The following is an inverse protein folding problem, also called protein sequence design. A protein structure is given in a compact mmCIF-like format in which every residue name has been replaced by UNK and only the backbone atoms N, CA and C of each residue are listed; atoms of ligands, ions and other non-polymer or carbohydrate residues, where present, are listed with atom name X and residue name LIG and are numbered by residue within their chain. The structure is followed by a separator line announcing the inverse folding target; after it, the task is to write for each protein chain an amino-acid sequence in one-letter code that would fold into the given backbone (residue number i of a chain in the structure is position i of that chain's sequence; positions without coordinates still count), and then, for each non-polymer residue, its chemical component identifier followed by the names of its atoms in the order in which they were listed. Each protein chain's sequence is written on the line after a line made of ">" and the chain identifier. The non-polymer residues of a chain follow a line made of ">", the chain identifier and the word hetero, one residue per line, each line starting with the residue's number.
data_IF_206730552649
#
_entry.id   IF_206730552649
#
_cell.length_a   1.000
_cell.length_b   1.000
_cell.length_c   1.000
_cell.angle_alpha   90.00
_cell.angle_beta   90.00
_cell.angle_gamma   90.00
#
_symmetry.space_group_name_H-M   'P 1'
#
loop_
_entity.id
_entity.type
_entity.pdbx_description
1 polymer ?
#
# COMPACT_ATOMS: atom_id res chain seq x y z
N UNK A 1 21.11 -39.06 72.30
CA UNK A 1 20.37 -39.65 72.88
C UNK A 1 19.39 -39.42 71.49
N UNK A 2 18.62 -40.48 70.97
CA UNK A 2 17.07 -41.10 71.49
C UNK A 2 16.30 -40.61 70.33
N UNK A 3 16.01 -40.85 69.38
CA UNK A 3 14.66 -42.26 69.41
C UNK A 3 13.50 -41.55 69.48
N UNK A 4 12.44 -41.47 68.68
CA UNK A 4 11.11 -42.03 68.89
C UNK A 4 10.32 -41.17 68.06
N UNK A 5 9.66 -41.67 66.59
CA UNK A 5 8.55 -42.99 66.78
C UNK A 5 7.46 -42.33 66.31
N UNK A 6 7.11 -42.09 65.44
CA UNK A 6 5.60 -42.24 64.65
C UNK A 6 4.62 -41.42 65.17
N UNK A 7 3.90 -40.48 64.71
CA UNK A 7 2.27 -40.51 64.51
C UNK A 7 1.76 -40.17 62.95
N UNK A 8 0.98 -41.60 62.25
CA UNK A 8 0.53 -41.42 61.41
C UNK A 8 -0.78 -40.16 61.82
N UNK A 9 -1.15 -39.51 60.73
CA UNK A 9 -2.35 -39.11 60.34
C UNK A 9 -2.73 -38.12 58.76
N UNK A 10 -3.15 -39.12 57.96
CA UNK A 10 -4.35 -39.01 57.37
C UNK A 10 -3.77 -38.19 55.99
N UNK A 11 -4.12 -38.22 54.41
CA UNK A 11 -4.82 -38.17 53.67
C UNK A 11 -5.47 -37.02 53.18
N UNK A 12 -4.92 -35.98 52.42
CA UNK A 12 -6.18 -35.14 52.11
C UNK A 12 -5.15 -35.10 50.37
N UNK A 13 -5.32 -35.32 49.24
CA UNK A 13 -4.99 -34.93 48.40
C UNK A 13 -5.99 -34.03 47.74
N UNK A 14 -6.00 -32.80 47.50
CA UNK A 14 -6.39 -31.57 46.88
C UNK A 14 -5.84 -31.73 44.75
N UNK A 15 -6.42 -33.00 44.05
CA UNK A 15 -6.36 -32.64 42.89
C UNK A 15 -7.31 -31.38 42.28
N UNK A 16 -6.92 -30.46 42.34
CA UNK A 16 -7.78 -29.24 41.35
C UNK A 16 -7.98 -29.28 39.81
N UNK A 17 -8.59 -30.46 39.51
CA UNK A 17 -9.29 -30.95 38.41
C UNK A 17 -9.80 -29.42 37.50
N UNK A 18 -8.87 -28.32 36.65
CA UNK A 18 -9.06 -27.73 36.03
C UNK A 18 -10.02 -28.65 34.45
N UNK A 19 -10.96 -28.73 34.75
CA UNK A 19 -12.08 -29.17 33.46
C UNK A 19 -11.97 -27.75 32.68
N UNK A 20 -11.55 -27.62 31.64
CA UNK A 20 -11.76 -26.70 30.29
C UNK A 20 -12.70 -27.44 29.37
N UNK A 21 -13.82 -26.80 29.94
CA UNK A 21 -14.77 -27.30 28.64
C UNK A 21 -14.84 -27.01 27.35
N UNK A 22 -14.71 -27.72 26.50
CA UNK A 22 -14.98 -27.89 25.33
C UNK A 22 -15.91 -27.43 24.76
N UNK A 23 -15.50 -25.88 24.37
CA UNK A 23 -15.91 -24.96 23.38
C UNK A 23 -15.61 -24.98 22.09
N UNK A 24 -15.84 -26.31 21.35
CA UNK A 24 -15.72 -26.07 19.90
C UNK A 24 -16.35 -25.06 19.39
N UNK A 25 -15.55 -23.72 18.77
CA UNK A 25 -15.60 -22.89 17.89
C UNK A 25 -14.71 -23.76 16.54
N UNK A 26 -15.63 -23.87 15.47
CA UNK A 26 -15.02 -24.73 14.19
C UNK A 26 -14.72 -23.87 13.96
N UNK A 27 -12.73 -23.72 14.25
CA UNK A 27 -12.15 -23.11 12.74
C UNK A 27 -12.21 -24.55 12.45
N UNK A 28 -12.47 -23.97 10.70
CA UNK A 28 -12.20 -24.85 9.29
C UNK A 28 -10.72 -24.46 9.27
N UNK A 29 -10.04 -24.81 10.27
CA UNK A 29 -8.89 -25.22 9.29
C UNK A 29 -8.73 -26.66 8.28
N UNK A 30 -9.46 -26.63 7.52
CA UNK A 30 -9.02 -27.38 6.13
C UNK A 30 -7.50 -26.96 5.82
N UNK A 31 -6.56 -28.01 5.74
CA UNK A 31 -5.61 -28.38 5.14
C UNK A 31 -5.82 -27.40 4.11
N UNK A 32 -5.18 -26.89 3.40
CA UNK A 32 -4.81 -26.36 1.78
C UNK A 32 -3.97 -27.11 0.99
N UNK A 33 -5.35 -27.96 0.51
CA UNK A 33 -4.45 -29.23 -0.36
C UNK A 33 -4.28 -28.65 -1.53
N UNK A 34 -3.39 -29.41 -2.55
CA UNK A 34 -2.59 -28.47 -3.63
C UNK A 34 -3.27 -28.43 -4.45
N UNK A 35 -4.63 -28.56 -4.51
CA UNK A 35 -5.77 -28.18 -5.57
C UNK A 35 -6.31 -26.90 -5.08
N UNK A 36 -6.09 -25.94 -4.19
CA UNK A 36 -6.38 -24.93 -3.72
C UNK A 36 -5.22 -23.68 -3.87
N UNK A 37 -4.01 -24.41 -4.49
CA UNK A 37 -3.29 -23.33 -4.97
C UNK A 37 -3.58 -21.59 -5.73
N UNK A 38 -4.60 -22.57 -6.34
CA UNK A 38 -4.67 -21.22 -7.70
C UNK A 38 -5.81 -20.60 -7.36
N UNK A 39 -6.43 -20.65 -5.95
CA UNK A 39 -7.84 -19.95 -6.16
C UNK A 39 -7.65 -18.85 -5.03
N UNK A 40 -6.44 -18.13 -4.91
CA UNK A 40 -6.12 -16.91 -4.02
C UNK A 40 -5.41 -15.69 -4.78
N UNK A 41 -5.77 -14.89 -4.28
CA UNK A 41 -4.15 -13.64 -4.17
C UNK A 41 -3.33 -13.15 -2.86
N UNK A 42 -2.38 -12.90 -2.75
CA UNK A 42 -1.99 -11.97 -1.91
C UNK A 42 -2.10 -10.97 -1.99
N UNK A 43 -2.23 -10.19 -1.05
CA UNK A 43 -2.15 -9.04 -1.02
C UNK A 43 -1.36 -8.14 0.23
N UNK A 44 -0.15 -7.44 -0.69
CA UNK A 44 0.68 -6.84 0.24
C UNK A 44 0.67 -5.53 0.49
N UNK A 45 0.41 -5.01 1.87
CA UNK A 45 0.36 -3.70 1.79
C UNK A 45 0.67 -3.26 3.54
N UNK A 46 1.83 -2.14 3.61
CA UNK A 46 2.03 -1.38 4.88
C UNK A 46 2.36 -2.25 5.67
N UNK A 47 3.48 -3.80 5.13
CA UNK A 47 4.06 -4.66 5.68
C UNK A 47 3.54 -5.85 6.26
N UNK A 48 2.01 -5.90 6.28
CA UNK A 48 1.22 -6.68 6.18
C UNK A 48 0.64 -7.35 4.98
N UNK A 49 0.44 -8.65 5.10
CA UNK A 49 -0.13 -9.32 3.88
C UNK A 49 -1.71 -10.50 3.92
N UNK A 50 -2.18 -10.29 2.73
CA UNK A 50 -3.62 -10.65 3.49
C UNK A 50 -4.37 -11.73 2.12
N UNK A 51 -4.38 -12.95 2.52
CA UNK A 51 -5.21 -13.84 1.73
C UNK A 51 -6.02 -13.32 1.13
N UNK A 52 -6.65 -13.54 -0.21
CA UNK A 52 -7.78 -13.32 -0.33
C UNK A 52 -8.23 -14.19 -1.87
N UNK A 53 -9.44 -15.02 -1.55
CA UNK A 53 -9.64 -16.58 -1.96
C UNK A 53 -11.13 -15.84 -3.13
N UNK A 54 -10.76 -16.65 -4.11
CA UNK A 54 -11.71 -16.35 -5.30
C UNK A 54 -13.26 -16.49 -5.28
N UNK A 55 -13.65 -17.23 -3.93
CA UNK A 55 -14.34 -17.54 -3.56
C UNK A 55 -15.25 -16.40 -3.34
N UNK A 56 -14.58 -15.61 -2.37
CA UNK A 56 -15.17 -14.53 -2.03
C UNK A 56 -15.12 -12.97 -2.98
N UNK A 57 -15.27 -13.09 -3.87
CA UNK A 57 -15.14 -12.11 -4.58
C UNK A 57 -16.25 -12.43 -5.90
N UNK A 58 -17.08 -11.65 -6.26
CA UNK A 58 -17.89 -11.70 -7.38
C UNK A 58 -16.59 -12.09 -8.86
N UNK A 59 -17.53 -13.24 -9.16
CA UNK A 59 -17.48 -13.27 -10.83
C UNK A 59 -17.71 -13.14 -11.73
N UNK A 60 -17.01 -12.95 -13.06
CA UNK A 60 -18.07 -13.00 -14.08
C UNK A 60 -16.95 -13.64 -15.35
N UNK A 61 -18.03 -13.35 -16.82
CA UNK A 61 -17.41 -14.08 -18.28
C UNK A 61 -16.53 -13.50 -18.73
N UNK A 62 -15.33 -13.42 -18.58
CA UNK A 62 -14.37 -12.63 -20.06
C UNK A 62 -13.99 -13.42 -20.78
N UNK A 63 -13.82 -13.58 -22.37
CA UNK A 63 -13.29 -14.30 -23.23
C UNK A 63 -13.76 -15.90 -22.94
N UNK A 64 -14.65 -16.29 -22.52
CA UNK A 64 -15.63 -17.34 -22.91
C UNK A 64 -14.89 -18.03 -21.38
N UNK A 65 -14.10 -17.14 -20.42
CA UNK A 65 -13.81 -18.23 -18.86
C UNK A 65 -14.17 -17.51 -17.82
N UNK A 66 -14.08 -18.40 -16.65
CA UNK A 66 -14.83 -17.32 -15.36
C UNK A 66 -13.80 -16.19 -14.85
N UNK A 67 -13.96 -14.91 -14.79
CA UNK A 67 -12.90 -13.58 -14.47
C UNK A 67 -13.24 -13.20 -13.10
N UNK A 68 -12.12 -12.11 -12.74
CA UNK A 68 -12.16 -11.49 -11.19
C UNK A 68 -11.34 -10.17 -11.70
N UNK A 69 -12.53 -8.86 -11.23
CA UNK A 69 -11.81 -7.52 -11.91
C UNK A 69 -10.41 -7.40 -10.50
N UNK A 70 -9.47 -6.95 -11.35
CA UNK A 70 -8.86 -6.91 -10.50
C UNK A 70 -8.26 -6.16 -9.33
N UNK A 71 -9.67 -4.46 -9.25
CA UNK A 71 -9.90 -3.81 -8.40
C UNK A 71 -10.67 -4.10 -7.18
N UNK A 72 -11.35 -5.84 -7.16
CA UNK A 72 -12.04 -6.48 -6.58
C UNK A 72 -10.91 -6.99 -4.81
N UNK A 73 -9.62 -7.46 -5.29
CA UNK A 73 -8.75 -7.42 -3.83
C UNK A 73 -8.60 -6.67 -3.29
N UNK A 74 -9.10 -5.10 -3.92
CA UNK A 74 -7.97 -3.95 -3.06
C UNK A 74 -9.75 -2.76 -2.52
N UNK A 75 -10.02 -3.65 -1.72
CA UNK A 75 -11.06 -2.48 -0.82
C UNK A 75 -11.27 -1.66 0.27
N UNK A 76 -12.29 -1.09 0.52
CA UNK A 76 -12.44 0.15 0.95
C UNK A 76 -11.74 -0.29 2.76
N UNK A 77 -11.45 -1.81 3.01
CA UNK A 77 -11.43 -2.41 4.51
C UNK A 77 -9.75 -2.37 4.88
N UNK A 78 -9.20 -2.41 3.64
CA UNK A 78 -7.52 -2.50 3.62
C UNK A 78 -7.07 -0.98 3.04
N UNK A 79 -7.76 -0.30 1.99
CA UNK A 79 -6.82 1.34 1.98
C UNK A 79 -8.21 2.18 2.44
N UNK A 80 -8.36 2.61 3.54
CA UNK A 80 -9.56 3.54 3.95
C UNK A 80 -9.30 4.54 3.40
N UNK A 81 -10.88 5.09 3.12
CA UNK A 81 -10.91 6.22 2.68
C UNK A 81 -10.17 7.40 2.79
N UNK A 82 -9.93 8.91 2.81
CA UNK A 82 -9.92 9.97 3.48
C UNK A 82 -11.10 10.76 3.19
N UNK A 83 -10.97 11.62 4.45
CA UNK A 83 -12.37 12.36 4.82
C UNK A 83 -11.94 13.78 5.17
N UNK A 84 -12.31 14.63 4.34
CA UNK A 84 -11.48 16.00 5.04
C UNK A 84 -12.54 16.32 5.61
N UNK A 85 -12.34 17.99 5.74
CA UNK A 85 -12.87 18.31 7.01
C UNK A 85 -14.03 18.74 7.06
N UNK A 86 -14.76 18.38 6.13
CA UNK A 86 -16.39 18.17 5.75
C UNK A 86 -16.73 16.98 5.86
N UNK A 87 -16.21 16.19 5.76
CA UNK A 87 -16.88 14.99 5.78
C UNK A 87 -16.57 14.07 4.14
N UNK A 88 -16.17 15.01 3.56
CA UNK A 88 -16.42 14.23 1.64
C UNK A 88 -15.45 13.72 1.61
N UNK A 89 -15.81 12.30 0.98
CA UNK A 89 -15.09 11.23 0.72
C UNK A 89 -13.80 11.20 -0.03
N UNK A 90 -12.58 10.78 -0.28
CA UNK A 90 -11.81 10.79 -1.41
C UNK A 90 -11.36 9.51 -1.37
N UNK A 91 -11.12 8.64 -2.86
CA UNK A 91 -10.30 7.36 -2.94
C UNK A 91 -8.96 7.28 -3.01
N UNK A 92 -8.54 7.16 -1.45
CA UNK A 92 -7.15 6.73 -1.33
C UNK A 92 -6.50 5.99 -2.04
N UNK A 93 -6.91 5.00 -3.17
CA UNK A 93 -6.29 3.95 -3.55
C UNK A 93 -5.84 4.87 -4.82
N UNK A 94 -5.84 5.96 -4.99
CA UNK A 94 -5.29 7.10 -5.91
C UNK A 94 -3.49 7.34 -5.40
N UNK A 95 -3.83 7.11 -4.33
CA UNK A 95 -2.32 7.24 -3.54
C UNK A 95 -1.17 6.91 -4.03
N UNK A 96 -1.49 4.92 -4.37
CA UNK A 96 -0.80 3.43 -4.45
C UNK A 96 -0.84 3.40 -5.97
N UNK A 97 0.46 2.86 -6.15
CA UNK A 97 0.22 1.68 -7.17
C UNK A 97 0.67 0.27 -6.76
N UNK A 98 0.77 -0.39 -7.81
CA UNK A 98 0.12 -1.96 -7.87
C UNK A 98 0.61 -2.62 -9.15
N UNK A 99 1.54 -3.46 -7.76
CA UNK A 99 2.63 -4.81 -8.68
C UNK A 99 1.80 -5.63 -8.72
N UNK A 100 1.80 -6.39 -10.40
CA UNK A 100 1.08 -7.82 -9.88
C UNK A 100 2.19 -8.94 -10.46
N UNK A 101 2.65 -9.75 -9.51
CA UNK A 101 3.84 -11.13 -9.95
C UNK A 101 3.06 -12.24 -9.89
N UNK A 102 3.97 -12.69 -10.90
CA UNK A 102 3.49 -14.06 -11.31
C UNK A 102 4.02 -14.95 -9.88
N UNK A 103 3.53 -16.56 -10.32
CA UNK A 103 4.47 -17.60 -8.91
C UNK A 103 6.32 -17.49 -9.18
N UNK A 104 6.32 -17.13 -10.89
CA UNK A 104 7.67 -17.41 -11.17
C UNK A 104 8.57 -15.85 -10.94
N UNK A 105 7.78 -15.39 -10.24
CA UNK A 105 8.47 -14.10 -9.84
C UNK A 105 8.51 -12.55 -10.90
N UNK A 106 8.01 -12.86 -12.22
CA UNK A 106 7.93 -12.15 -13.38
C UNK A 106 6.50 -11.16 -12.80
N UNK A 107 6.97 -9.74 -13.51
CA UNK A 107 6.17 -8.73 -13.17
C UNK A 107 6.38 -7.57 -14.46
N UNK A 108 5.60 -6.18 -14.63
CA UNK A 108 5.95 -5.52 -16.10
C UNK A 108 7.03 -4.91 -15.69
N UNK A 109 7.21 -4.24 -14.65
CA UNK A 109 8.65 -3.66 -14.31
C UNK A 109 10.15 -4.01 -14.49
N UNK A 110 10.35 -5.45 -14.37
CA UNK A 110 11.38 -6.60 -15.03
C UNK A 110 11.52 -5.75 -16.41
N UNK A 111 10.02 -5.71 -16.72
CA UNK A 111 10.71 -5.32 -18.44
C UNK A 111 10.64 -3.78 -18.96
N UNK A 112 10.55 -2.72 -17.63
CA UNK A 112 11.03 -1.37 -17.79
C UNK A 112 9.35 -0.76 -17.91
N UNK A 113 8.48 -1.38 -17.49
CA UNK A 113 7.46 -0.66 -17.25
C UNK A 113 6.92 0.00 -15.86
N UNK A 114 6.13 0.46 -15.93
CA UNK A 114 6.24 1.04 -14.15
C UNK A 114 4.74 0.16 -14.02
N UNK A 115 4.77 0.60 -12.52
CA UNK A 115 3.37 -0.80 -11.92
C UNK A 115 1.75 0.11 -12.43
N UNK A 116 0.84 -0.66 -11.71
CA UNK A 116 -0.15 0.02 -12.06
C UNK A 116 -0.39 0.65 -11.43
N UNK A 117 -1.01 2.08 -12.03
CA UNK A 117 -1.86 2.90 -11.15
C UNK A 117 -3.83 2.25 -10.52
N UNK A 118 -4.14 2.98 -9.37
CA UNK A 118 -5.89 2.79 -9.73
C UNK A 118 -6.50 2.71 -10.55
N UNK A 119 -6.30 3.75 -11.40
CA UNK A 119 -7.60 3.58 -12.77
C UNK A 119 -6.85 2.73 -13.64
N UNK A 120 -5.63 2.48 -13.94
CA UNK A 120 -5.10 1.42 -14.75
C UNK A 120 -5.86 -0.26 -14.25
N UNK A 121 -5.11 -0.14 -13.37
CA UNK A 121 -5.62 -1.59 -12.09
C UNK A 121 -7.16 -1.92 -12.43
N UNK A 122 -8.43 -0.91 -12.22
CA UNK A 122 -9.25 -0.96 -11.99
C UNK A 122 -9.91 -1.61 -13.93
N UNK A 123 -9.33 -1.61 -14.73
CA UNK A 123 -9.85 -2.15 -15.95
C UNK A 123 -9.31 -3.28 -16.63
N UNK A 124 -8.42 -3.82 -15.52
CA UNK A 124 -7.60 -5.26 -15.99
C UNK A 124 -8.22 -6.44 -15.30
N UNK A 125 -8.80 -7.55 -15.59
CA UNK A 125 -9.22 -9.17 -14.66
C UNK A 125 -8.31 -9.69 -15.00
N UNK A 126 -8.38 -11.00 -13.60
CA UNK A 126 -7.90 -12.11 -13.70
C UNK A 126 -8.42 -13.72 -14.34
N UNK A 127 -8.70 -14.26 -15.16
CA UNK A 127 -9.20 -15.40 -15.56
C UNK A 127 -8.20 -16.21 -14.29
N UNK A 128 -9.84 -16.89 -13.56
CA UNK A 128 -9.19 -17.86 -12.63
C UNK A 128 -8.76 -19.28 -12.61
N UNK A 129 -9.08 -19.79 -14.08
CA UNK A 129 -8.34 -21.24 -14.39
C UNK A 129 -6.82 -20.98 -14.31
N UNK A 130 -6.06 -20.22 -14.53
CA UNK A 130 -4.94 -20.25 -15.21
C UNK A 130 -4.11 -19.10 -14.59
N UNK A 131 -4.54 -18.12 -13.71
CA UNK A 131 -4.89 -17.06 -12.81
C UNK A 131 -3.84 -15.77 -13.64
N UNK A 132 -4.64 -15.95 -14.83
CA UNK A 132 -3.88 -14.91 -16.31
C UNK A 132 -4.48 -13.80 -15.84
N UNK A 133 -3.98 -12.71 -15.97
CA UNK A 133 -3.87 -11.32 -15.74
C UNK A 133 -4.21 -10.70 -16.77
N UNK A 134 -4.97 -9.75 -17.54
CA UNK A 134 -5.72 -9.68 -18.75
C UNK A 134 -5.64 -8.25 -18.67
N UNK A 135 -5.60 -7.16 -19.30
CA UNK A 135 -5.52 -5.57 -19.91
C UNK A 135 -6.26 -5.24 -21.28
N UNK A 136 -7.53 -4.47 -21.05
CA UNK A 136 -7.76 -4.36 -22.37
C UNK A 136 -6.80 -3.66 -23.43
N UNK A 137 -6.49 -4.16 -24.44
CA UNK A 137 -5.72 -3.17 -25.37
C UNK A 137 -6.07 -2.50 -26.33
N UNK A 138 -7.08 -1.73 -25.94
CA UNK A 138 -7.85 -0.36 -26.53
C UNK A 138 -8.02 0.60 -25.42
N UNK A 139 -7.53 0.24 -24.43
CA UNK A 139 -7.83 1.33 -23.35
C UNK A 139 -6.77 1.40 -22.98
N UNK A 140 -5.63 1.10 -22.41
CA UNK A 140 -4.43 1.33 -22.26
C UNK A 140 -3.45 0.78 -22.95
N UNK A 141 -2.36 1.69 -23.77
CA UNK A 141 -1.21 1.25 -24.22
C UNK A 141 -0.42 0.48 -23.46
N UNK A 142 -0.99 -0.78 -22.86
CA UNK A 142 0.31 -1.44 -21.63
C UNK A 142 0.32 -2.42 -22.77
N UNK A 143 1.52 -2.58 -23.15
CA UNK A 143 2.40 -3.61 -23.59
C UNK A 143 1.80 -5.32 -22.74
N UNK A 144 2.33 -6.07 -23.79
CA UNK A 144 1.80 -7.09 -22.84
C UNK A 144 2.27 -7.90 -21.93
N UNK A 145 3.49 -7.04 -21.32
CA UNK A 145 4.15 -7.03 -20.52
C UNK A 145 3.35 -7.04 -18.80
N UNK A 146 2.16 -6.40 -19.25
CA UNK A 146 0.87 -6.55 -18.24
C UNK A 146 0.29 -7.85 -18.12
N UNK A 147 0.30 -8.58 -18.47
CA UNK A 147 -0.60 -9.55 -19.26
C UNK A 147 0.56 -11.36 -18.29
N UNK A 148 0.54 -10.72 -16.85
CA UNK A 148 0.95 -11.24 -15.89
C UNK A 148 0.41 -13.10 -15.68
N UNK A 149 1.50 -13.97 -16.30
CA UNK A 149 0.80 -15.52 -16.33
C UNK A 149 0.77 -15.98 -14.65
N UNK A 150 0.19 -16.71 -14.21
CA UNK A 150 -0.01 -17.38 -12.95
C UNK A 150 0.01 -16.27 -11.47
N UNK A 151 -0.56 -15.26 -12.14
CA UNK A 151 -0.49 -14.20 -11.06
C UNK A 151 -0.85 -14.62 -9.22
N UNK A 152 -0.28 -14.41 -8.46
CA UNK A 152 -0.19 -14.76 -7.22
C UNK A 152 0.05 -13.23 -6.34
N UNK A 153 0.52 -12.84 -6.46
CA UNK A 153 0.70 -11.06 -5.88
C UNK A 153 0.17 -10.11 -6.02
N UNK A 154 -0.33 -9.21 -5.39
CA UNK A 154 -0.41 -7.63 -5.65
C UNK A 154 0.54 -7.11 -4.28
N UNK A 155 1.44 -6.56 -4.78
CA UNK A 155 2.20 -5.71 -3.74
C UNK A 155 1.35 -4.37 -4.37
N UNK A 156 1.31 -3.57 -3.29
CA UNK A 156 1.27 -2.43 -2.85
C UNK A 156 1.67 -0.61 -2.17
N UNK A 157 2.11 0.04 -3.19
CA UNK A 157 3.10 0.32 -2.65
C UNK A 157 3.12 2.10 -2.79
N UNK A 158 3.22 3.18 -1.79
CA UNK A 158 2.54 4.53 -1.85
C UNK A 158 3.69 4.93 -3.02
N UNK A 159 2.81 6.02 -3.39
CA UNK A 159 3.39 6.85 -4.75
C UNK A 159 3.28 8.14 -4.36
N UNK A 160 4.40 9.12 -5.31
CA UNK A 160 3.85 10.53 -5.56
C UNK A 160 3.57 10.47 -7.14
N UNK A 161 2.89 11.54 -7.78
CA UNK A 161 2.85 11.67 -9.02
C UNK A 161 3.52 13.14 -9.28
N UNK A 162 4.37 13.02 -9.93
CA UNK A 162 5.19 14.32 -10.56
C UNK A 162 3.86 14.44 -11.98
N UNK A 163 3.28 15.80 -11.94
CA UNK A 163 2.66 16.18 -12.78
C UNK A 163 3.02 17.62 -13.58
N UNK A 164 3.23 17.25 -14.85
CA UNK A 164 3.27 18.51 -15.80
C UNK A 164 2.09 18.96 -16.29
N UNK A 165 2.20 19.79 -17.76
CA UNK A 165 1.20 20.87 -18.06
C UNK A 165 0.65 19.44 -19.16
N UNK A 166 1.51 18.38 -19.45
CA UNK A 166 0.66 17.32 -20.22
C UNK A 166 1.14 15.98 -20.38
N UNK A 167 1.50 15.82 -18.91
CA UNK A 167 2.37 14.31 -18.29
C UNK A 167 2.54 14.17 -16.92
N UNK A 168 2.16 12.70 -16.39
CA UNK A 168 2.45 12.80 -15.49
C UNK A 168 3.21 11.34 -15.10
N UNK A 169 4.12 11.82 -14.08
CA UNK A 169 5.07 10.34 -13.81
C UNK A 169 4.73 9.75 -12.53
N UNK A 170 4.68 8.61 -12.17
CA UNK A 170 4.52 8.11 -10.73
C UNK A 170 6.08 7.65 -10.77
N UNK A 171 5.94 8.34 -8.84
CA UNK A 171 7.39 7.71 -8.03
C UNK A 171 6.85 6.73 -7.04
N UNK A 172 7.44 5.68 -6.58
CA UNK A 172 7.29 4.79 -6.00
C UNK A 172 8.78 5.17 -4.79
N UNK A 173 8.01 5.23 -3.49
CA UNK A 173 8.34 6.05 -2.50
C UNK A 173 9.11 4.69 -1.90
N UNK A 174 8.95 3.57 -1.99
CA UNK A 174 10.17 2.86 -2.14
C UNK A 174 11.30 2.79 -2.16
N UNK A 175 11.82 3.66 -2.94
CA UNK A 175 13.10 3.83 -4.24
C UNK A 175 13.66 4.89 -3.36
N UNK A 176 12.61 5.63 -3.11
CA UNK A 176 13.84 6.29 -2.44
C UNK A 176 14.15 6.46 -0.66
N UNK A 177 15.36 6.79 -0.58
CA UNK A 177 15.79 6.69 0.71
C UNK A 177 15.35 7.30 1.77
N UNK A 178 15.10 7.28 3.12
CA UNK A 178 14.73 7.73 4.25
C UNK A 178 15.61 8.25 4.63
N UNK A 179 15.22 9.69 5.42
CA UNK A 179 16.37 10.08 6.10
C UNK A 179 15.64 10.63 7.65
N UNK A 180 16.51 10.90 8.59
CA UNK A 180 16.03 11.09 9.77
C UNK A 180 15.98 12.54 9.79
N UNK A 181 14.80 13.62 10.00
CA UNK A 181 14.16 15.17 10.40
C UNK A 181 13.50 15.02 11.81
N UNK A 182 13.68 16.44 12.28
CA UNK A 182 12.83 16.85 13.25
C UNK A 182 12.07 17.51 12.60
N UNK A 183 10.61 16.78 12.88
CA UNK A 183 9.24 17.45 12.96
C UNK A 183 8.50 18.76 13.41
N UNK A 184 7.73 19.33 13.12
CA UNK A 184 6.96 20.83 13.53
C UNK A 184 7.09 20.68 15.04
N UNK A 185 6.85 18.99 15.84
CA UNK A 185 7.11 19.34 17.22
C UNK A 185 7.83 18.66 17.75
N UNK A 186 8.94 18.90 17.54
CA UNK A 186 10.99 18.53 18.12
C UNK A 186 11.26 16.88 17.57
N UNK A 187 9.86 16.32 17.40
CA UNK A 187 10.49 15.27 17.18
C UNK A 187 11.35 14.42 16.31
N UNK A 188 11.99 13.51 16.25
CA UNK A 188 12.56 13.29 15.39
C UNK A 188 11.63 11.79 14.69
N UNK A 189 11.97 12.04 13.46
CA UNK A 189 11.05 11.35 12.56
C UNK A 189 11.47 11.04 11.25
N UNK A 190 11.49 9.71 10.76
CA UNK A 190 11.76 9.27 9.36
C UNK A 190 11.46 10.06 8.16
N UNK A 191 11.84 10.33 7.33
CA UNK A 191 10.78 11.13 5.92
C UNK A 191 11.61 11.10 4.34
N UNK A 192 10.87 11.05 3.60
CA UNK A 192 11.02 10.99 2.67
C UNK A 192 11.34 12.64 2.01
N UNK A 193 12.50 12.85 1.52
CA UNK A 193 13.36 14.53 0.90
C UNK A 193 12.48 14.40 -0.53
N UNK A 194 11.67 15.68 -0.56
CA UNK A 194 10.92 15.71 -1.70
C UNK A 194 11.53 16.24 -2.94
N UNK A 195 13.06 16.52 -2.57
CA UNK A 195 14.28 16.91 -3.70
C UNK A 195 14.44 15.48 -4.12
N UNK A 196 14.90 14.33 -3.70
CA UNK A 196 15.01 12.72 -3.69
C UNK A 196 14.05 12.18 -5.14
N UNK A 197 12.71 12.04 -4.52
CA UNK A 197 11.65 12.24 -5.34
C UNK A 197 11.35 12.85 -6.62
N UNK A 198 11.68 14.01 -6.66
CA UNK A 198 11.88 14.97 -8.18
C UNK A 198 13.31 14.55 -8.64
N UNK A 199 14.33 14.30 -8.38
CA UNK A 199 15.24 13.96 -8.45
C UNK A 199 15.47 12.63 -9.24
N UNK A 200 14.45 11.64 -8.84
CA UNK A 200 14.42 10.10 -9.01
C UNK A 200 13.99 10.25 -10.64
N UNK A 201 12.97 11.27 -11.30
CA UNK A 201 12.93 10.85 -12.48
C UNK A 201 13.59 12.24 -13.68
N UNK A 202 14.17 13.80 -12.56
CA UNK A 202 14.62 15.34 -13.28
C UNK A 202 15.35 14.86 -13.16
N UNK A 203 16.59 15.37 -14.26
CA UNK A 203 17.69 15.80 -14.21
C UNK A 203 18.23 17.39 -13.61
N UNK A 204 17.02 18.27 -14.45
CA UNK A 204 16.83 19.72 -14.28
C UNK A 204 15.85 20.48 -13.17
N UNK A 205 16.09 20.07 -12.05
CA UNK A 205 14.98 20.48 -11.17
C UNK A 205 14.69 21.82 -11.17
N UNK A 206 15.95 22.74 -11.24
CA UNK A 206 15.65 24.32 -11.20
C UNK A 206 15.19 24.87 -12.59
N UNK A 207 14.98 24.19 -13.33
CA UNK A 207 13.80 24.94 -14.82
C UNK A 207 12.34 24.75 -14.22
N UNK A 208 11.82 24.74 -13.33
CA UNK A 208 10.77 24.48 -12.37
C UNK A 208 10.10 25.35 -11.33
N UNK A 209 9.00 25.68 -11.76
CA UNK A 209 8.18 25.88 -10.50
C UNK A 209 7.11 24.97 -9.51
N UNK A 210 7.34 24.84 -8.45
CA UNK A 210 6.70 23.44 -7.70
C UNK A 210 5.30 24.29 -7.30
N UNK A 211 4.25 23.33 -6.83
CA UNK A 211 3.27 23.14 -5.97
C UNK A 211 2.94 21.45 -5.50
N UNK A 212 2.52 21.54 -4.62
CA UNK A 212 2.08 20.01 -4.15
C UNK A 212 0.83 20.12 -3.95
N UNK A 213 0.07 18.94 -3.77
CA UNK A 213 -1.64 18.63 -3.59
C UNK A 213 -2.10 17.59 -2.61
N UNK A 214 -2.34 17.70 -1.82
CA UNK A 214 -2.75 16.71 -1.44
C UNK A 214 -3.67 16.08 -1.78
N UNK A 215 -4.64 15.11 -1.49
CA UNK A 215 -5.91 13.54 -2.89
C UNK A 215 -7.10 14.89 -2.11
N UNK A 216 -7.57 15.50 -1.87
CA UNK A 216 -8.16 16.84 -1.61
C UNK A 216 -8.17 17.92 -2.58
N UNK A 217 -6.98 18.26 -2.88
CA UNK A 217 -6.52 19.51 -4.19
C UNK A 217 -6.10 20.18 -2.59
N UNK A 218 -5.85 19.98 -1.93
CA UNK A 218 -5.34 21.09 -1.25
C UNK A 218 -4.04 21.23 -0.97
N UNK A 219 -3.61 22.60 -0.70
CA UNK A 219 -2.32 23.17 -1.43
C UNK A 219 -1.44 24.13 -1.12
N UNK A 220 -0.46 24.76 -0.91
CA UNK A 220 -0.19 26.31 -2.06
C UNK A 220 -1.27 26.76 -2.53
N UNK A 221 -1.12 28.24 -2.22
CA UNK A 221 -1.53 29.24 -3.57
C UNK A 221 -0.37 29.97 -4.47
N UNK A 222 0.80 29.33 -3.95
CA UNK A 222 1.51 30.25 -4.59
C UNK A 222 2.53 28.87 -4.97
N UNK A 223 3.35 29.32 -5.82
CA UNK A 223 4.34 28.03 -6.33
C UNK A 223 5.75 28.75 -5.64
N UNK A 224 6.57 27.28 -5.48
CA UNK A 224 8.07 27.28 -4.70
C UNK A 224 8.68 27.33 -5.55
N UNK A 225 9.97 28.04 -5.76
CA UNK A 225 11.09 27.71 -6.16
C UNK A 225 11.66 26.96 -5.81
N UNK A 226 12.37 26.31 -6.61
CA UNK A 226 13.75 24.97 -6.49
C UNK A 226 14.30 24.87 -4.94
N UNK A 227 14.95 26.34 -4.64
CA UNK A 227 15.35 26.44 -3.33
C UNK A 227 14.51 25.95 -1.75
N UNK A 228 13.61 26.83 -2.55
CA UNK A 228 12.57 26.84 -0.93
C UNK A 228 11.45 24.89 -1.40
N UNK A 229 11.79 24.10 -2.48
CA UNK A 229 11.09 23.05 -2.84
C UNK A 229 11.89 22.36 -2.17
N UNK A 230 13.23 22.30 -2.14
CA UNK A 230 14.00 21.16 -2.29
C UNK A 230 14.57 21.08 -0.22
N UNK A 231 13.49 21.85 0.41
CA UNK A 231 13.58 21.95 1.94
C UNK A 231 12.44 20.71 2.27
N UNK A 232 11.74 20.11 1.68
CA UNK A 232 10.69 19.97 1.80
C UNK A 232 10.80 18.54 2.12
N UNK A 233 10.21 17.91 3.42
CA UNK A 233 9.86 16.27 3.77
C UNK A 233 8.34 16.01 3.72
N UNK A 234 8.50 14.48 3.04
CA UNK A 234 7.35 13.86 3.83
C UNK A 234 7.23 12.92 4.95
N UNK A 235 6.92 13.34 5.86
CA UNK A 235 6.93 12.94 7.20
C UNK A 235 6.12 11.38 7.11
N UNK A 236 7.20 10.37 7.65
CA UNK A 236 6.17 9.07 7.19
C UNK A 236 5.45 8.45 8.16
N UNK A 237 5.39 8.75 9.61
CA UNK A 237 4.86 8.67 10.93
C UNK A 237 3.65 9.91 10.68
N UNK A 238 3.75 10.46 10.60
CA UNK A 238 2.89 11.57 10.84
C UNK A 238 1.95 12.45 9.44
N UNK A 239 2.49 11.47 8.28
CA UNK A 239 1.98 11.69 6.80
C UNK A 239 1.46 13.07 6.44
N UNK A 240 2.53 14.04 7.00
CA UNK A 240 2.22 15.79 6.52
C UNK A 240 3.38 15.98 6.12
N UNK A 241 3.67 16.39 4.75
CA UNK A 241 4.76 17.43 4.67
C UNK A 241 5.39 18.79 5.82
N UNK A 242 6.52 19.10 5.51
CA UNK A 242 7.29 20.22 6.07
C UNK A 242 8.04 20.53 5.15
N UNK A 243 8.30 22.03 5.71
CA UNK A 243 9.23 22.69 4.53
C UNK A 243 10.50 23.23 5.63
N UNK A 244 11.87 23.21 5.82
CA UNK A 244 12.57 23.70 6.49
C UNK A 244 12.85 25.02 6.12
N UNK A 245 12.47 25.63 4.91
CA UNK A 245 12.45 27.20 4.64
C UNK A 245 11.45 27.73 4.99
N UNK A 246 12.16 29.04 6.23
CA UNK A 246 11.05 29.26 7.08
C UNK A 246 10.14 30.36 6.37
N UNK A 247 10.29 30.91 5.16
CA UNK A 247 9.16 32.03 4.45
C UNK A 247 8.18 30.75 3.99
N UNK A 248 8.30 29.63 3.89
CA UNK A 248 7.12 28.89 3.85
C UNK A 248 6.35 27.84 5.17
N UNK A 249 6.21 29.12 5.92
CA UNK A 249 5.17 29.07 6.76
C UNK A 249 3.66 29.01 6.43
N UNK A 250 2.64 27.48 7.34
CA UNK A 250 1.59 27.63 7.50
C UNK A 250 0.91 26.68 7.22
N UNK A 251 -0.52 26.60 7.27
CA UNK A 251 -1.65 25.01 6.99
C UNK A 251 -1.10 24.52 5.61
N UNK A 252 -1.11 25.29 4.65
CA UNK A 252 -0.87 25.29 3.24
C UNK A 252 0.07 24.37 2.55
N UNK A 253 1.03 24.78 3.52
CA UNK A 253 2.46 23.64 2.94
C UNK A 253 2.96 22.57 4.24
N UNK A 254 1.77 22.16 5.13
CA UNK A 254 1.54 20.82 5.76
C UNK A 254 0.23 20.05 5.48
N UNK A 255 0.72 19.84 4.25
CA UNK A 255 -0.15 18.72 3.28
C UNK A 255 -0.59 17.61 3.80
N UNK A 256 -1.64 16.95 4.42
CA UNK A 256 -1.53 15.27 4.69
C UNK A 256 -2.09 14.59 3.07
N UNK A 257 -1.94 13.58 3.45
CA UNK A 257 -2.25 11.99 1.82
C UNK A 257 -1.51 13.06 0.68
N UNK A 258 -0.36 13.58 0.22
CA UNK A 258 0.15 14.41 -0.73
C UNK A 258 0.07 13.19 -1.81
N UNK A 259 -0.48 13.72 -2.79
CA UNK A 259 -0.75 13.03 -4.02
C UNK A 259 -0.01 13.09 -5.04
N UNK A 260 -0.18 14.72 -5.11
CA UNK A 260 0.60 15.02 -6.86
C UNK A 260 2.16 16.79 -6.21
N UNK A 261 2.93 16.19 -6.71
CA UNK A 261 4.37 17.35 -7.08
C UNK A 261 3.71 18.41 -8.15
N UNK A 262 3.34 19.17 -8.39
CA UNK A 262 3.07 20.55 -9.65
C UNK A 262 4.73 20.73 -10.27
N UNK A 263 4.99 20.10 -11.47
CA UNK A 263 6.15 21.27 -11.97
C UNK A 263 5.49 22.11 -13.13
N UNK A 264 5.62 23.00 -12.79
CA UNK A 264 5.27 24.16 -13.83
C UNK A 264 6.58 24.79 -14.63
#
# INVERSE_FOLDING_TARGET
>A
MSQSIRSNRILFLILTSILIIAGCAKEDNNPVTPEDSDKYMWVHYNGDSTKILFENLTRFTADGEEAIQLSSFIDTNLIHPFYDKNYVSYDSRLLYCYQIVGDDGFCASQKGYPNNIWDDLQLGHILTSGRRVIFPDDKIDLAGAYNVKSASHIYIYRKFDLAFTDSTLCVELRNITPVQVTNSDGNLEEAIPLKDVVAYMITAPTSFQYDILSLDNFGPSEDMTWDQFQTGYWLLSSEKTMFADTSLSGGKYKVKVLEKILLK
#
